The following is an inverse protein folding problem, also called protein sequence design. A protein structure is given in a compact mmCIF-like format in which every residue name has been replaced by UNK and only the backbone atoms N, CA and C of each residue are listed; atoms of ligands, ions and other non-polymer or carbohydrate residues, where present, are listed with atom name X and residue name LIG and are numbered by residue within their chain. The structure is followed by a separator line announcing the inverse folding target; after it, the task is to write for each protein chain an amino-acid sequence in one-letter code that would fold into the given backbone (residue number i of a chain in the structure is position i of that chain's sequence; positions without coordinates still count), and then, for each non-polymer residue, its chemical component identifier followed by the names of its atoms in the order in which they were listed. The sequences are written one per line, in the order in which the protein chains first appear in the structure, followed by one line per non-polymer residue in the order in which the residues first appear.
data_IF_495605094077
#
_entry.id   IF_495605094077
#
_cell.length_a   1.000
_cell.length_b   1.000
_cell.length_c   1.000
_cell.angle_alpha   90.00
_cell.angle_beta   90.00
_cell.angle_gamma   90.00
#
_symmetry.space_group_name_H-M   'P 1'
#
loop_
_entity.id
_entity.type
_entity.pdbx_description
1 polymer ?
#
# COMPACT_ATOMS: atom_id res chain seq x y z
N UNK A 1 -16.26 2.19 28.31
CA UNK A 1 -16.40 3.63 27.98
C UNK A 1 -14.76 4.03 28.18
N UNK A 2 -13.97 4.73 26.68
CA UNK A 2 -12.89 5.38 26.92
C UNK A 2 -13.33 6.27 28.03
N UNK A 3 -11.78 6.61 29.17
CA UNK A 3 -11.85 7.81 29.92
C UNK A 3 -11.05 9.10 29.59
N UNK A 4 -10.80 9.85 30.21
CA UNK A 4 -10.25 11.30 29.71
C UNK A 4 -8.93 11.08 29.43
N UNK A 5 -8.44 10.10 30.36
CA UNK A 5 -7.36 9.78 30.70
C UNK A 5 -6.64 8.43 29.45
N UNK A 6 -7.14 8.10 28.76
CA UNK A 6 -7.39 7.12 27.22
C UNK A 6 -7.55 7.82 26.12
N UNK A 7 -7.82 9.29 26.01
CA UNK A 7 -7.48 10.03 24.97
C UNK A 7 -6.82 10.19 23.92
N UNK A 8 -5.47 10.29 24.64
CA UNK A 8 -4.34 10.19 23.52
C UNK A 8 -3.74 8.65 22.67
N UNK A 9 -4.56 7.99 23.55
CA UNK A 9 -4.28 6.25 22.45
C UNK A 9 -5.94 5.99 22.16
N UNK A 10 -6.98 6.31 22.41
CA UNK A 10 -7.97 6.07 21.50
C UNK A 10 -8.72 6.87 20.21
N UNK A 11 -8.11 8.25 20.77
CA UNK A 11 -8.47 9.67 19.54
C UNK A 11 -7.31 10.33 18.80
N UNK A 12 -6.32 10.05 19.18
CA UNK A 12 -5.30 10.99 18.97
C UNK A 12 -4.33 9.87 18.12
N UNK A 13 -4.19 8.61 18.64
CA UNK A 13 -3.04 7.36 17.73
C UNK A 13 -3.87 7.09 16.58
N UNK A 14 -2.97 7.32 15.31
CA UNK A 14 -3.32 6.57 13.70
C UNK A 14 -3.64 5.05 14.23
N UNK A 15 -5.08 4.67 13.05
CA UNK A 15 -5.60 3.24 13.87
C UNK A 15 -4.50 2.37 13.23
N UNK A 16 -4.10 2.47 12.37
CA UNK A 16 -2.75 1.59 11.92
C UNK A 16 -1.92 1.18 13.51
N UNK A 17 -1.06 2.32 13.64
CA UNK A 17 -0.42 2.44 15.15
C UNK A 17 -1.07 1.84 15.57
N UNK A 18 -2.28 2.30 16.24
CA UNK A 18 -3.61 1.39 17.50
C UNK A 18 -3.10 0.00 17.33
N UNK A 19 -3.59 -0.53 16.42
CA UNK A 19 -3.87 -1.57 15.88
C UNK A 19 -3.00 -3.01 16.18
N UNK A 20 -1.78 -2.50 15.52
CA UNK A 20 -0.53 -3.43 16.00
C UNK A 20 -0.17 -3.17 16.81
N UNK A 21 -0.10 -1.89 18.16
CA UNK A 21 0.37 -2.09 19.57
C UNK A 21 -1.04 -2.71 19.89
N UNK A 22 -1.71 -2.72 19.90
CA UNK A 22 -3.24 -2.85 21.31
C UNK A 22 -3.90 -4.25 20.86
N UNK A 23 -4.43 -4.40 19.33
CA UNK A 23 -5.36 -5.30 18.85
C UNK A 23 -4.72 -6.19 18.05
N UNK A 24 -3.29 -6.52 17.41
CA UNK A 24 -3.03 -7.21 16.45
C UNK A 24 -2.29 -8.76 17.54
N UNK A 25 -2.61 -8.44 18.66
CA UNK A 25 -2.06 -9.44 19.59
C UNK A 25 -0.26 -10.37 18.99
N UNK A 26 -0.44 -11.65 19.22
CA UNK A 26 0.84 -12.26 18.85
C UNK A 26 1.12 -12.78 17.55
N UNK A 27 -0.20 -12.48 15.94
CA UNK A 27 -0.73 -12.85 15.31
C UNK A 27 0.74 -11.87 14.65
N UNK A 28 1.52 -12.28 13.63
CA UNK A 28 2.66 -11.73 12.82
C UNK A 28 2.27 -10.75 12.01
N UNK A 29 3.08 -9.90 11.95
CA UNK A 29 2.38 -8.71 11.86
C UNK A 29 2.32 -8.37 9.93
N UNK A 30 2.57 -9.43 9.57
CA UNK A 30 2.56 -9.79 7.90
C UNK A 30 1.52 -10.65 7.41
N UNK A 31 0.73 -10.84 8.65
CA UNK A 31 -0.43 -11.94 8.62
C UNK A 31 -1.72 -11.04 8.90
N UNK A 32 -2.76 -11.22 8.58
CA UNK A 32 -4.20 -10.79 8.95
C UNK A 32 -4.03 -11.46 10.28
N UNK A 33 -4.93 -9.91 11.18
CA UNK A 33 -5.25 -10.91 12.29
C UNK A 33 -7.18 -11.36 12.24
N UNK A 34 -7.66 -11.35 13.55
CA UNK A 34 -9.14 -11.93 13.65
C UNK A 34 -10.22 -10.49 14.07
N UNK A 35 -9.27 -9.24 13.84
CA UNK A 35 -9.72 -7.74 14.27
C UNK A 35 -11.21 -7.44 12.93
N UNK A 36 -10.67 -7.80 11.96
CA UNK A 36 -11.26 -7.30 10.94
C UNK A 36 -11.03 -6.04 10.38
N UNK A 37 -10.75 -5.84 9.43
CA UNK A 37 -9.77 -4.55 8.42
C UNK A 37 -8.51 -4.60 8.93
N UNK A 38 -7.78 -5.75 9.50
CA UNK A 38 -6.21 -5.70 9.76
C UNK A 38 -5.76 -5.19 8.18
N UNK A 39 -4.64 -3.58 8.72
CA UNK A 39 -4.15 -3.76 7.23
C UNK A 39 -3.56 -4.58 6.71
N UNK A 40 -2.87 -6.01 7.77
CA UNK A 40 -1.83 -6.94 7.04
C UNK A 40 -2.80 -7.69 5.99
N UNK A 41 -4.47 -7.87 6.24
CA UNK A 41 -5.43 -8.48 5.41
C UNK A 41 -5.38 -7.96 3.72
N UNK A 42 -4.62 -6.78 3.45
CA UNK A 42 -4.46 -6.70 2.26
C UNK A 42 -3.19 -7.01 1.80
N UNK A 43 -2.13 -7.77 2.57
CA UNK A 43 -0.69 -8.32 2.20
C UNK A 43 -1.04 -9.84 1.68
N UNK A 44 -2.14 -10.46 2.61
CA UNK A 44 -2.58 -12.08 1.97
C UNK A 44 -2.75 -12.05 0.56
N UNK A 45 -1.82 -12.96 -0.45
CA UNK A 45 -1.64 -13.11 -1.66
C UNK A 45 -1.54 -11.74 -2.31
N UNK A 46 -1.40 -10.94 -1.51
CA UNK A 46 -0.39 -9.34 -2.65
C UNK A 46 1.18 -9.97 -3.27
N UNK A 47 1.36 -10.51 -2.42
CA UNK A 47 3.27 -10.86 -2.60
C UNK A 47 2.47 -11.82 -4.34
N UNK A 48 1.86 -12.74 -3.95
CA UNK A 48 1.41 -13.75 -5.40
C UNK A 48 0.83 -13.08 -6.22
N UNK A 49 -0.19 -11.90 -6.23
CA UNK A 49 -0.15 -11.58 -7.27
C UNK A 49 0.53 -10.25 -7.66
N UNK A 50 1.53 -9.57 -7.08
CA UNK A 50 2.59 -8.70 -7.73
C UNK A 50 3.72 -9.55 -8.57
N UNK A 51 3.87 -11.12 -8.11
CA UNK A 51 4.77 -11.80 -8.87
C UNK A 51 4.05 -12.52 -9.87
N UNK A 52 2.58 -13.03 -10.19
CA UNK A 52 2.19 -13.20 -10.54
C UNK A 52 1.85 -12.37 -12.15
N UNK A 53 1.64 -10.98 -11.89
CA UNK A 53 1.48 -9.64 -12.52
C UNK A 53 2.97 -9.24 -13.37
N UNK A 54 4.15 -9.71 -12.46
CA UNK A 54 5.40 -9.17 -13.02
C UNK A 54 5.74 -10.08 -14.08
N UNK A 55 5.50 -11.40 -13.66
CA UNK A 55 5.30 -12.62 -14.74
C UNK A 55 5.02 -12.14 -16.41
N UNK A 56 3.80 -11.93 -15.83
CA UNK A 56 2.95 -11.59 -17.25
C UNK A 56 3.62 -10.46 -18.19
N UNK A 57 3.41 -9.46 -17.45
CA UNK A 57 4.35 -8.16 -18.03
C UNK A 57 5.72 -8.60 -18.53
N UNK A 58 6.51 -9.43 -17.99
CA UNK A 58 7.46 -9.65 -18.77
C UNK A 58 7.31 -11.00 -20.47
N UNK A 59 6.43 -11.58 -19.93
CA UNK A 59 6.14 -12.60 -21.00
C UNK A 59 5.58 -11.48 -22.34
N UNK A 60 4.42 -9.96 -22.27
CA UNK A 60 4.22 -9.41 -22.85
C UNK A 60 5.39 -8.70 -23.32
N UNK A 61 6.33 -8.06 -22.99
CA UNK A 61 7.81 -7.55 -23.13
C UNK A 61 8.24 -7.74 -23.90
N UNK A 62 8.23 -9.70 -23.69
CA UNK A 62 9.18 -10.32 -24.50
C UNK A 62 8.25 -10.31 -25.78
N UNK A 63 7.13 -10.32 -26.29
CA UNK A 63 6.42 -10.75 -27.54
C UNK A 63 7.15 -9.70 -28.85
N UNK A 64 7.13 -8.92 -28.05
CA UNK A 64 7.63 -7.25 -29.32
C UNK A 64 6.55 -6.77 -28.77
N UNK A 65 5.67 -6.78 -28.08
CA UNK A 65 4.59 -5.48 -28.23
C UNK A 65 5.25 -4.43 -27.64
N UNK A 66 4.83 -3.07 -28.53
CA UNK A 66 5.21 -2.05 -28.13
C UNK A 66 4.61 -1.31 -27.12
N UNK A 67 5.11 -1.23 -25.83
CA UNK A 67 4.76 -0.27 -24.55
C UNK A 67 4.96 1.00 -24.89
N UNK A 68 4.07 1.68 -24.33
CA UNK A 68 3.48 3.31 -24.29
C UNK A 68 4.65 3.37 -23.25
N UNK A 69 5.63 4.48 -23.47
CA UNK A 69 6.94 4.55 -22.49
C UNK A 69 8.09 3.69 -22.38
N UNK A 70 8.15 2.33 -23.58
CA UNK A 70 9.05 1.51 -23.73
C UNK A 70 10.68 1.27 -23.64
N UNK A 71 11.45 2.47 -23.92
CA UNK A 71 12.18 3.24 -23.40
C UNK A 71 12.67 3.58 -22.23
N UNK A 72 13.63 3.68 -21.78
CA UNK A 72 14.16 4.03 -20.18
C UNK A 72 14.37 5.52 -20.19
N UNK A 73 14.93 6.53 -20.98
CA UNK A 73 13.94 7.95 -21.19
C UNK A 73 12.70 7.88 -20.89
N UNK A 74 12.14 7.85 -21.76
CA UNK A 74 10.34 7.62 -22.00
C UNK A 74 9.58 6.99 -20.54
N UNK A 75 9.92 5.96 -20.21
CA UNK A 75 9.75 5.60 -18.54
C UNK A 75 9.85 6.85 -17.70
N UNK A 76 11.12 7.30 -17.82
CA UNK A 76 12.07 8.32 -16.51
C UNK A 76 11.10 9.90 -17.08
N UNK A 77 10.30 10.30 -18.00
CA UNK A 77 9.78 11.06 -18.12
C UNK A 77 8.19 11.32 -17.65
N UNK A 78 7.66 10.28 -18.01
CA UNK A 78 6.93 9.72 -17.73
C UNK A 78 6.36 9.47 -16.15
N UNK A 79 7.19 8.90 -15.60
CA UNK A 79 7.54 8.59 -14.08
C UNK A 79 7.78 10.49 -13.36
N UNK A 80 8.50 11.25 -13.66
CA UNK A 80 8.79 12.53 -13.11
C UNK A 80 6.93 13.17 -13.50
N UNK A 81 6.51 13.39 -14.61
CA UNK A 81 4.91 14.25 -14.78
C UNK A 81 3.72 13.47 -13.77
N UNK A 82 4.40 12.05 -13.38
CA UNK A 82 3.27 11.27 -12.38
C UNK A 82 3.62 11.95 -11.06
N UNK A 83 4.87 12.20 -10.76
CA UNK A 83 4.74 12.63 -8.82
C UNK A 83 5.03 13.89 -9.10
N UNK A 84 4.97 14.78 -10.57
CA UNK A 84 4.41 16.12 -10.13
C UNK A 84 3.36 16.36 -10.62
N UNK A 85 2.39 15.54 -10.16
CA UNK A 85 0.57 15.70 -10.51
C UNK A 85 0.63 14.72 -8.92
N UNK A 86 1.14 13.60 -8.36
CA UNK A 86 0.70 12.84 -7.28
C UNK A 86 0.67 14.00 -6.06
N UNK A 87 1.21 15.13 -6.02
CA UNK A 87 1.50 15.65 -4.70
C UNK A 87 -0.16 16.19 -4.76
N UNK A 88 -1.46 16.26 -5.66
CA UNK A 88 -2.18 16.75 -5.34
C UNK A 88 -3.26 15.77 -4.88
N UNK A 89 -2.69 14.44 -4.77
CA UNK A 89 -3.85 13.85 -3.62
C UNK A 89 -3.14 13.97 -2.26
N UNK A 90 -2.66 14.71 -1.69
CA UNK A 90 -2.24 14.67 -0.43
C UNK A 90 -2.85 15.87 -0.10
N UNK A 91 -2.72 16.67 -1.16
CA UNK A 91 -2.81 18.27 -0.85
C UNK A 91 -4.39 18.69 -0.42
N UNK A 92 -5.42 17.32 -1.11
CA UNK A 92 -7.07 17.93 -0.46
C UNK A 92 -7.31 16.94 0.32
N UNK A 93 -6.31 16.59 1.55
CA UNK A 93 -7.24 16.49 2.69
C UNK A 93 -6.77 16.62 3.95
N UNK A 94 -6.48 18.53 3.74
CA UNK A 94 -6.66 19.27 4.88
C UNK A 94 -8.13 19.72 4.62
#
# INVERSE_FOLDING_TARGET
MASAAQYEVFERMHYVCFHYEFEHGDTDVDQECSAGGCPSATLAGGRETVVSTARALAAEAASGTRWENGETHQYLEAFAAWLEESDGYYANQG
#
